data_IF_182897684518
#
_entry.id   IF_182897684518
#
_cell.length_a   1.000
_cell.length_b   1.000
_cell.length_c   1.000
_cell.angle_alpha   90.00
_cell.angle_beta   90.00
_cell.angle_gamma   90.00
#
_symmetry.space_group_name_H-M   'P 1'
#
loop_
_entity.id
_entity.type
_entity.pdbx_description
1 polymer ?
#
# COMPACT_ATOMS: atom_id res chain seq x y z
N UNK A 1 1.26 -34.72 3.53
CA UNK A 1 1.13 -33.10 3.19
C UNK A 1 -0.25 -33.22 2.29
N UNK A 2 -1.22 -33.11 1.74
CA UNK A 2 -2.24 -32.39 0.88
C UNK A 2 -1.89 -31.37 -0.05
N UNK A 3 -1.63 -31.36 -0.83
CA UNK A 3 -1.52 -30.17 -2.12
C UNK A 3 -2.47 -29.49 -2.88
N UNK A 4 -3.50 -29.51 -2.43
CA UNK A 4 -4.65 -28.68 -3.42
C UNK A 4 -5.46 -28.08 -2.07
N UNK A 5 -4.87 -26.91 -1.40
CA UNK A 5 -5.97 -26.05 -0.88
C UNK A 5 -5.36 -24.61 -1.42
N UNK A 6 -6.00 -24.48 -2.45
CA UNK A 6 -6.54 -23.02 -3.11
C UNK A 6 -6.02 -21.97 -2.26
N UNK A 7 -5.05 -20.99 -2.72
CA UNK A 7 -4.96 -20.42 -1.30
C UNK A 7 -6.14 -18.94 -1.70
N UNK A 8 -6.46 -19.29 0.00
CA UNK A 8 -7.44 -17.90 0.28
C UNK A 8 -7.50 -16.07 -0.28
N UNK A 9 -8.42 -15.77 -0.75
CA UNK A 9 -8.58 -14.62 -1.20
C UNK A 9 -9.39 -13.57 -0.62
N UNK A 10 -8.83 -12.19 0.07
CA UNK A 10 -9.75 -12.00 0.99
C UNK A 10 -9.56 -10.26 0.34
N UNK A 11 -10.98 -9.72 0.40
CA UNK A 11 -10.99 -8.20 -0.22
C UNK A 11 -11.14 -6.92 1.41
N UNK A 12 -9.97 -5.77 0.87
CA UNK A 12 -9.44 -5.17 1.35
C UNK A 12 -10.21 -3.57 0.98
N UNK A 13 -10.69 -3.06 1.47
CA UNK A 13 -10.61 -1.06 1.35
C UNK A 13 -9.11 -1.04 1.79
N UNK A 14 -8.43 -0.22 0.78
CA UNK A 14 -6.95 -0.02 0.50
C UNK A 14 -6.71 1.51 0.68
N UNK A 15 -5.90 2.23 1.55
CA UNK A 15 -5.27 3.55 1.08
C UNK A 15 -4.08 3.64 1.20
N UNK A 16 -3.22 4.42 0.52
CA UNK A 16 -1.96 4.94 0.56
C UNK A 16 -1.75 6.78 1.19
N UNK A 17 -1.45 6.86 1.90
CA UNK A 17 -1.12 8.33 2.52
C UNK A 17 0.52 9.00 3.10
N UNK A 18 -0.18 10.26 2.38
CA UNK A 18 1.68 10.70 3.10
C UNK A 18 0.73 12.02 3.89
N UNK A 19 1.52 12.72 4.82
CA UNK A 19 1.42 13.55 5.67
C UNK A 19 0.46 13.44 6.77
N UNK A 20 -0.52 11.60 6.11
CA UNK A 20 -2.12 11.81 7.26
C UNK A 20 -3.36 11.77 6.20
N UNK A 21 -2.79 12.41 5.01
CA UNK A 21 -4.19 12.58 4.18
C UNK A 21 -3.67 11.39 2.91
N UNK A 22 -4.74 11.20 2.02
CA UNK A 22 -4.52 10.23 0.81
C UNK A 22 -4.14 10.69 0.29
N UNK A 23 -3.34 10.27 -0.60
CA UNK A 23 -2.44 10.26 -1.84
C UNK A 23 -3.50 10.79 -3.09
N UNK A 24 -3.25 11.57 -3.61
CA UNK A 24 -3.78 12.14 -5.04
C UNK A 24 -2.43 12.07 -5.99
N UNK A 25 -2.61 11.50 -7.12
CA UNK A 25 -1.37 11.77 -8.12
C UNK A 25 -2.26 11.78 -9.18
N UNK A 26 -2.15 12.55 -10.33
CA UNK A 26 -2.64 12.82 -11.53
C UNK A 26 -4.34 12.95 -11.85
N UNK A 27 -4.90 13.26 -10.57
CA UNK A 27 -6.34 13.43 -10.27
C UNK A 27 -7.16 12.31 -10.04
N UNK A 28 -6.18 11.20 -9.55
CA UNK A 28 -7.03 10.13 -8.85
C UNK A 28 -6.38 9.71 -7.58
N UNK A 29 -7.34 8.88 -6.65
CA UNK A 29 -7.00 9.42 -5.40
C UNK A 29 -6.59 7.91 -5.20
N UNK A 30 -5.36 7.34 -4.57
CA UNK A 30 -5.06 6.17 -4.00
C UNK A 30 -5.52 5.40 -3.03
N UNK A 31 -6.71 5.23 -3.26
CA UNK A 31 -8.05 4.67 -2.44
C UNK A 31 -8.74 3.57 -3.43
N UNK A 32 -9.27 2.61 -2.88
CA UNK A 32 -9.77 1.26 -3.40
C UNK A 32 -10.06 0.20 -3.03
N UNK A 33 -10.61 -0.70 -3.44
CA UNK A 33 -10.94 -2.11 -3.00
C UNK A 33 -10.02 -2.68 -4.08
N UNK A 34 -8.81 -3.74 -2.99
CA UNK A 34 -7.73 -4.70 -3.61
C UNK A 34 -8.09 -5.91 -2.97
N UNK A 35 -8.39 -7.29 -4.04
CA UNK A 35 -7.89 -8.41 -3.20
C UNK A 35 -6.76 -9.09 -2.82
N UNK A 36 -6.50 -9.55 -2.13
CA UNK A 36 -5.38 -9.99 -1.92
C UNK A 36 -5.43 -11.13 -1.53
N UNK A 37 -4.16 -12.27 -1.70
CA UNK A 37 -4.33 -13.74 -1.30
C UNK A 37 -3.63 -13.85 -0.32
N UNK A 38 -4.33 -14.40 0.84
CA UNK A 38 -3.81 -14.78 1.94
C UNK A 38 -2.54 -15.58 2.24
N UNK A 39 -1.92 -14.68 3.11
CA UNK A 39 -1.11 -15.83 3.68
C UNK A 39 0.14 -14.58 4.43
N UNK A 40 1.63 -15.16 4.54
CA UNK A 40 2.42 -14.49 5.08
C UNK A 40 3.01 -13.13 4.70
N UNK A 41 3.03 -13.54 3.25
CA UNK A 41 3.61 -11.80 2.49
C UNK A 41 2.29 -10.92 1.91
N UNK A 42 0.73 -11.36 2.38
CA UNK A 42 -0.33 -10.98 1.42
C UNK A 42 -0.38 -9.22 1.32
N UNK A 43 0.48 -9.09 1.74
CA UNK A 43 0.56 -7.08 1.85
C UNK A 43 1.98 -6.73 1.30
N UNK A 44 2.51 -7.00 0.58
CA UNK A 44 3.52 -7.26 0.13
C UNK A 44 3.40 -6.06 -1.26
N UNK A 45 2.04 -6.17 -1.78
CA UNK A 45 1.46 -5.59 -3.06
C UNK A 45 1.22 -4.10 -2.62
N UNK A 46 0.85 -3.86 -1.43
CA UNK A 46 0.82 -2.60 -0.67
C UNK A 46 1.93 -1.64 -0.19
N UNK A 47 2.68 -2.83 -0.25
CA UNK A 47 4.16 -2.30 0.61
C UNK A 47 5.18 -1.92 -1.10
N UNK A 48 4.97 -2.49 -1.77
CA UNK A 48 5.82 -1.65 -2.98
C UNK A 48 4.85 -0.80 -3.83
N UNK A 49 3.39 -0.67 -3.97
CA UNK A 49 2.66 0.53 -4.36
C UNK A 49 3.39 1.28 -3.65
N UNK A 50 3.21 1.34 -2.03
CA UNK A 50 3.22 2.47 -1.50
C UNK A 50 4.52 2.85 -1.72
N UNK A 51 6.12 2.15 -2.15
CA UNK A 51 7.11 2.36 -2.16
C UNK A 51 7.26 3.21 -3.38
N UNK A 52 7.02 2.77 -4.55
CA UNK A 52 6.59 3.50 -5.46
C UNK A 52 5.88 5.27 -5.55
N UNK A 53 4.85 5.16 -5.01
CA UNK A 53 4.37 6.46 -4.85
C UNK A 53 5.18 7.24 -3.85
N UNK A 54 6.32 6.96 -2.49
CA UNK A 54 6.65 7.53 -2.04
C UNK A 54 7.66 7.87 -2.50
N UNK A 55 8.90 7.56 -3.84
CA UNK A 55 9.91 7.53 -4.50
C UNK A 55 9.30 8.56 -5.38
N UNK A 56 7.84 8.54 -6.06
CA UNK A 56 7.70 9.83 -6.30
C UNK A 56 7.56 10.97 -6.15
N UNK A 57 6.83 10.85 -4.62
CA UNK A 57 6.34 12.06 -3.98
C UNK A 57 7.87 12.59 -3.36
N UNK A 58 9.07 11.78 -2.95
CA UNK A 58 10.00 12.05 -2.16
C UNK A 58 9.79 12.19 -0.86
N UNK A 59 8.40 11.77 -0.56
CA UNK A 59 7.55 11.66 1.23
C UNK A 59 7.33 10.42 1.73
N UNK A 60 7.38 10.47 2.80
CA UNK A 60 7.07 8.57 3.20
C UNK A 60 5.81 8.39 3.20
N UNK A 61 5.36 7.52 2.57
CA UNK A 61 3.92 6.76 2.64
C UNK A 61 3.77 5.63 3.11
N UNK A 62 2.10 5.60 3.94
CA UNK A 62 1.51 4.78 4.84
C UNK A 62 0.68 3.98 4.29
N UNK A 63 0.38 2.87 3.66
CA UNK A 63 -0.30 2.19 3.06
C UNK A 63 -1.28 1.83 4.02
N UNK A 64 -2.87 1.28 4.40
CA UNK A 64 -3.25 0.62 4.97
C UNK A 64 -4.11 -0.09 4.09
N UNK A 65 -4.58 -1.39 4.97
CA UNK A 65 -5.82 -2.14 4.57
C UNK A 65 -6.90 -2.64 5.57
N UNK A 66 -8.21 -1.76 4.92
CA UNK A 66 -9.18 -2.31 6.33
C UNK A 66 -10.03 -3.49 5.39
N UNK A 67 -10.49 -4.70 6.85
CA UNK A 67 -11.52 -5.35 6.07
C UNK A 67 -12.50 -5.23 6.12
N UNK A 68 -13.65 -5.38 5.45
CA UNK A 68 -15.26 -5.65 5.35
C UNK A 68 -15.67 -5.17 6.48
N UNK A 69 -15.62 -4.98 7.70
CA UNK A 69 -16.46 -4.19 8.86
C UNK A 69 -15.36 -3.56 9.44
N UNK A 70 -14.37 -2.68 8.16
CA UNK A 70 -13.99 -1.51 8.92
C UNK A 70 -12.86 -1.48 9.47
N UNK A 71 -12.06 -2.60 10.14
CA UNK A 71 -11.20 -3.22 10.74
C UNK A 71 -9.89 -3.32 10.00
N UNK A 72 -8.81 -2.58 10.72
CA UNK A 72 -7.44 -2.53 10.12
C UNK A 72 -7.65 -3.60 10.26
N UNK A 73 -6.86 -4.28 9.22
CA UNK A 73 -6.04 -6.06 8.95
C UNK A 73 -4.79 -5.63 8.53
N UNK A 74 -4.17 -4.38 8.01
CA UNK A 74 -2.87 -4.62 7.98
C UNK A 74 -2.89 -2.70 8.34
N UNK A 75 -1.05 -2.31 8.03
CA UNK A 75 -0.50 -0.74 7.83
C UNK A 75 1.02 -0.77 7.73
N UNK A 76 1.36 -0.15 7.22
CA UNK A 76 2.88 -0.02 7.15
C UNK A 76 3.49 1.61 6.22
N UNK A 77 4.86 1.55 6.83
CA UNK A 77 4.83 3.28 6.13
C UNK A 77 6.34 2.43 5.45
N UNK A 78 6.64 3.48 4.36
CA UNK A 78 7.61 3.06 3.65
C UNK A 78 8.70 4.44 3.31
N UNK A 79 9.97 4.68 3.01
CA UNK A 79 10.24 5.58 3.40
C UNK A 79 10.53 5.88 1.51
N UNK A 80 10.57 7.17 1.25
CA UNK A 80 11.39 7.32 0.13
C UNK A 80 12.81 7.22 -0.16
N UNK A 81 13.21 6.60 -1.40
CA UNK A 81 14.44 6.00 -1.62
C UNK A 81 15.87 6.96 -1.43
N UNK A 82 16.86 7.35 -1.39
CA UNK A 82 17.95 8.35 -0.94
C UNK A 82 17.95 9.29 -2.50
N UNK A 83 17.84 8.46 -4.06
CA UNK A 83 17.65 9.26 -5.26
C UNK A 83 16.56 10.41 -5.23
N UNK A 84 15.06 10.14 -4.79
CA UNK A 84 13.84 10.91 -4.61
C UNK A 84 14.20 12.11 -3.76
N UNK A 85 15.19 12.12 -2.71
CA UNK A 85 15.36 13.63 -2.19
C UNK A 85 16.51 14.82 -3.70
N UNK A 86 16.99 13.95 -3.89
CA UNK A 86 18.20 14.67 -5.09
C UNK A 86 17.51 15.41 -6.00
N UNK A 87 15.96 15.19 -6.42
CA UNK A 87 15.05 15.66 -7.31
C UNK A 87 14.19 17.20 -6.68
N UNK A 88 14.65 17.22 -5.18
CA UNK A 88 13.74 18.29 -4.72
C UNK A 88 14.74 19.48 -4.64
N UNK A 89 15.90 19.26 -4.84
CA UNK A 89 17.17 20.17 -4.45
C UNK A 89 17.55 20.63 -5.90
N UNK A 90 16.93 20.63 -6.85
CA UNK A 90 17.09 21.26 -8.54
C UNK A 90 16.27 22.63 -8.71
#
# INVERSE_FOLDING_TARGET
>A
MNPNTRPGVSEYDTELRSGGEVVVLDGMAYQGRTVLVEGPEMFEPLERWAKGVAETLGEPVTWRATDRKGELAGRGTVQPGPAAQNLRAL
#
